data_IF_728974471449
#
_entry.id   IF_728974471449
#
_cell.length_a   1.000
_cell.length_b   1.000
_cell.length_c   1.000
_cell.angle_alpha   90.00
_cell.angle_beta   90.00
_cell.angle_gamma   90.00
#
_symmetry.space_group_name_H-M   'P 1'
#
loop_
_entity.id
_entity.type
_entity.pdbx_description
1 polymer ?
#
# COMPACT_ATOMS: atom_id res chain seq x y z
N UNK A 1 5.15 31.12 -7.66
CA UNK A 1 5.74 30.78 -8.14
C UNK A 1 5.57 30.70 -9.67
N UNK A 2 6.28 31.40 -10.33
CA UNK A 2 6.42 31.98 -11.64
C UNK A 2 7.46 31.56 -12.49
N UNK A 3 7.74 31.10 -13.38
CA UNK A 3 8.81 30.94 -14.30
C UNK A 3 9.34 31.93 -15.30
N UNK A 4 10.04 32.59 -14.97
CA UNK A 4 10.71 33.70 -15.73
C UNK A 4 10.86 33.48 -17.55
N UNK A 5 11.06 34.23 -18.53
CA UNK A 5 11.51 33.78 -19.72
C UNK A 5 13.15 33.31 -19.82
N UNK A 6 13.84 33.21 -18.47
CA UNK A 6 15.26 33.37 -19.12
C UNK A 6 15.47 32.17 -17.78
N UNK A 7 14.05 31.47 -17.12
CA UNK A 7 14.98 29.94 -16.69
C UNK A 7 15.44 30.17 -15.01
N UNK A 8 15.22 31.15 -14.04
CA UNK A 8 15.43 32.26 -13.32
C UNK A 8 13.97 31.87 -11.84
N UNK A 9 14.15 30.99 -11.30
CA UNK A 9 12.98 30.62 -9.72
C UNK A 9 13.35 32.14 -8.97
N UNK A 10 12.06 32.86 -9.52
CA UNK A 10 11.92 33.99 -8.25
C UNK A 10 11.12 34.24 -7.34
N UNK A 11 11.40 34.54 -6.05
CA UNK A 11 10.23 34.42 -5.16
C UNK A 11 9.67 35.89 -5.22
N UNK A 12 8.29 35.74 -4.85
CA UNK A 12 8.02 37.51 -4.89
C UNK A 12 7.17 37.21 -3.50
N UNK A 13 7.30 38.56 -2.38
CA UNK A 13 7.24 39.15 -1.23
C UNK A 13 5.78 38.96 -1.26
N UNK A 14 4.63 38.16 -0.26
CA UNK A 14 3.68 37.66 0.10
C UNK A 14 3.39 39.31 0.69
N UNK A 15 2.42 40.34 -0.23
CA UNK A 15 1.53 41.25 0.26
C UNK A 15 0.37 41.00 1.41
N UNK A 16 0.67 40.97 2.67
CA UNK A 16 -0.61 41.16 3.87
C UNK A 16 -1.78 42.09 3.34
N UNK A 17 -2.70 41.44 2.87
CA UNK A 17 -4.31 42.72 2.40
C UNK A 17 -4.72 42.76 3.71
N UNK A 18 -4.33 43.36 4.93
CA UNK A 18 -5.45 43.38 6.16
C UNK A 18 -6.90 43.68 6.02
N UNK A 19 -8.06 42.96 6.07
CA UNK A 19 -9.04 42.81 6.44
C UNK A 19 -9.50 43.43 7.64
N UNK A 20 -10.40 44.00 7.96
CA UNK A 20 -10.61 44.26 9.61
C UNK A 20 -11.91 43.42 9.64
N UNK A 21 -11.68 42.83 10.67
CA UNK A 21 -12.69 42.01 11.70
C UNK A 21 -12.94 43.14 12.97
N UNK A 22 -13.96 42.84 13.04
CA UNK A 22 -14.38 43.89 14.68
C UNK A 22 -14.36 43.26 15.74
N UNK A 23 -14.03 43.89 16.70
CA UNK A 23 -13.54 43.30 17.70
C UNK A 23 -14.88 42.39 18.72
N UNK A 24 -14.73 41.56 19.15
CA UNK A 24 -15.40 41.31 20.23
C UNK A 24 -14.82 40.72 21.59
N UNK A 25 -15.41 41.56 22.65
CA UNK A 25 -14.33 41.54 23.89
C UNK A 25 -14.87 40.59 24.85
N UNK A 26 -14.16 39.82 25.54
CA UNK A 26 -14.75 38.94 26.53
C UNK A 26 -14.60 37.68 26.75
N UNK A 27 -13.44 37.27 26.98
CA UNK A 27 -13.40 35.87 28.14
C UNK A 27 -11.79 35.63 28.38
N UNK A 28 -11.54 35.11 29.56
CA UNK A 28 -10.18 35.09 29.95
C UNK A 28 -9.20 33.93 29.39
N UNK A 29 -8.38 33.90 29.27
CA UNK A 29 -7.43 32.53 28.20
C UNK A 29 -6.84 32.04 29.72
N UNK A 30 -7.18 30.61 29.66
CA UNK A 30 -6.71 29.82 31.13
C UNK A 30 -5.18 29.33 30.42
N UNK A 31 -4.22 29.41 31.25
CA UNK A 31 -2.81 28.90 30.78
C UNK A 31 -2.23 27.69 30.10
N UNK A 32 -2.19 27.41 29.47
CA UNK A 32 -1.82 25.62 28.50
C UNK A 32 -0.87 25.14 29.95
N UNK A 33 -1.28 23.76 29.90
CA UNK A 33 -0.14 23.01 30.55
C UNK A 33 0.10 21.83 29.99
N UNK A 34 1.21 21.46 29.71
CA UNK A 34 1.51 20.25 28.78
C UNK A 34 1.53 19.21 29.53
N UNK A 35 0.67 18.60 28.77
CA UNK A 35 0.50 16.79 29.30
C UNK A 35 2.04 16.13 29.72
N UNK A 36 2.01 15.55 30.48
CA UNK A 36 3.15 14.62 30.68
C UNK A 36 3.06 13.55 29.85
N UNK A 37 4.52 12.85 29.27
CA UNK A 37 4.90 12.42 28.12
C UNK A 37 4.77 10.84 28.86
N UNK A 38 3.89 10.33 28.79
CA UNK A 38 3.28 8.84 28.30
C UNK A 38 3.98 8.07 27.63
N UNK A 39 5.47 7.75 27.77
CA UNK A 39 6.21 6.77 26.90
C UNK A 39 5.78 5.26 27.36
N UNK A 40 6.02 4.41 26.32
CA UNK A 40 6.48 2.91 26.14
C UNK A 40 5.49 2.02 27.42
N UNK A 41 4.28 2.04 26.65
CA UNK A 41 3.39 0.42 28.13
C UNK A 41 2.82 -0.09 26.53
N UNK A 42 2.96 0.37 25.55
CA UNK A 42 2.12 -0.44 24.32
C UNK A 42 2.94 -1.98 24.07
N UNK A 43 4.26 -1.98 24.50
CA UNK A 43 5.20 -2.96 23.90
C UNK A 43 5.49 -4.14 24.66
N UNK A 44 5.07 -3.89 26.11
CA UNK A 44 4.92 -5.26 27.15
C UNK A 44 3.56 -5.81 27.26
N UNK A 45 3.09 -6.01 26.64
CA UNK A 45 1.60 -6.79 27.00
C UNK A 45 1.36 -8.55 26.35
N UNK A 46 2.53 -8.39 25.67
CA UNK A 46 2.35 -10.06 24.82
C UNK A 46 3.86 -10.87 25.72
N UNK A 47 3.54 -12.19 26.26
CA UNK A 47 4.65 -12.94 27.15
C UNK A 47 5.74 -13.46 25.97
N UNK A 48 6.82 -12.94 26.57
CA UNK A 48 8.40 -13.25 25.33
C UNK A 48 8.64 -14.82 25.73
N UNK A 49 8.65 -16.09 25.14
CA UNK A 49 8.80 -17.13 24.97
C UNK A 49 10.19 -17.07 24.92
N UNK A 50 10.96 -17.37 26.23
CA UNK A 50 12.21 -17.77 26.62
C UNK A 50 13.12 -18.27 25.58
N UNK A 51 13.78 -18.06 23.99
CA UNK A 51 14.51 -18.38 23.17
C UNK A 51 16.22 -18.95 23.97
N UNK A 52 16.40 -20.57 24.19
CA UNK A 52 17.51 -20.83 24.37
C UNK A 52 18.78 -20.46 23.42
N UNK A 53 20.12 -20.05 23.72
CA UNK A 53 21.20 -20.15 23.15
C UNK A 53 21.82 -20.95 22.63
N UNK A 54 21.64 -21.01 21.34
CA UNK A 54 22.90 -21.70 20.33
C UNK A 54 24.18 -20.94 20.27
N UNK A 55 25.00 -22.36 20.03
CA UNK A 55 26.62 -21.37 20.12
C UNK A 55 27.06 -20.87 18.72
N UNK A 56 28.25 -20.18 18.89
CA UNK A 56 28.20 -19.96 17.67
C UNK A 56 29.38 -20.70 16.93
N UNK A 57 29.83 -20.74 15.37
CA UNK A 57 30.48 -21.45 14.60
C UNK A 57 31.75 -20.76 14.64
N UNK A 58 33.31 -20.94 14.28
CA UNK A 58 34.79 -21.27 14.28
C UNK A 58 34.64 -20.32 13.12
N UNK A 59 35.34 -19.17 12.53
CA UNK A 59 35.95 -19.01 11.58
C UNK A 59 37.04 -20.01 10.44
N UNK A 60 36.84 -20.09 9.17
CA UNK A 60 37.72 -21.14 8.48
C UNK A 60 38.39 -19.72 7.73
N UNK A 61 39.44 -20.64 7.44
CA UNK A 61 40.54 -19.95 7.03
C UNK A 61 40.73 -19.66 5.79
N UNK A 62 41.06 -18.15 5.09
CA UNK A 62 41.02 -18.00 3.65
C UNK A 62 42.76 -18.16 3.40
N UNK A 63 42.89 -19.15 2.37
CA UNK A 63 43.77 -19.44 1.45
C UNK A 63 43.84 -18.91 -0.22
N UNK A 64 44.79 -18.41 -0.57
CA UNK A 64 45.06 -18.01 -2.05
C UNK A 64 44.35 -19.21 -2.85
N UNK A 65 43.92 -18.86 -4.25
CA UNK A 65 44.37 -19.41 -5.82
C UNK A 65 44.28 -17.99 -6.50
N UNK A 66 45.28 -18.41 -7.54
CA UNK A 66 45.18 -17.11 -8.76
C UNK A 66 44.77 -17.41 -10.11
N UNK A 67 44.80 -16.61 -10.61
CA UNK A 67 43.53 -16.80 -11.77
C UNK A 67 44.66 -17.31 -13.24
N UNK A 68 43.95 -17.93 -13.88
CA UNK A 68 44.53 -18.20 -15.04
C UNK A 68 44.35 -17.30 -16.10
N UNK A 69 45.77 -17.56 -17.02
CA UNK A 69 45.62 -16.76 -18.29
C UNK A 69 44.91 -16.82 -19.33
N UNK A 70 44.86 -15.72 -20.66
CA UNK A 70 43.93 -16.35 -21.61
C UNK A 70 44.72 -17.03 -22.69
N UNK A 71 43.95 -17.67 -23.17
CA UNK A 71 44.24 -18.23 -24.50
C UNK A 71 43.39 -18.21 -25.82
N UNK A 72 44.16 -18.27 -26.60
CA UNK A 72 44.50 -17.19 -27.65
C UNK A 72 42.81 -18.43 -28.83
N UNK A 73 42.82 -17.64 -29.48
CA UNK A 73 41.18 -17.79 -30.21
C UNK A 73 41.35 -18.64 -31.43
N UNK A 74 40.77 -19.29 -32.32
CA UNK A 74 40.89 -19.65 -33.50
C UNK A 74 39.63 -19.35 -34.40
N UNK A 75 39.67 -18.30 -35.61
CA UNK A 75 39.27 -18.19 -36.97
C UNK A 75 38.76 -19.36 -37.79
N UNK A 76 37.59 -19.26 -37.67
CA UNK A 76 36.40 -20.05 -39.08
C UNK A 76 35.32 -19.55 -39.48
N UNK A 77 35.76 -19.13 -40.55
CA UNK A 77 34.52 -18.88 -41.63
C UNK A 77 33.78 -20.18 -42.12
N UNK A 78 32.22 -20.29 -42.12
CA UNK A 78 31.76 -21.03 -42.51
C UNK A 78 30.14 -20.48 -43.12
N UNK A 79 29.62 -21.16 -43.98
CA UNK A 79 28.28 -20.63 -44.25
C UNK A 79 27.25 -20.50 -43.69
N UNK A 80 26.31 -19.49 -43.86
CA UNK A 80 25.32 -19.33 -43.11
C UNK A 80 24.21 -20.20 -44.04
N UNK A 81 23.96 -20.82 -42.92
CA UNK A 81 22.68 -22.09 -43.18
C UNK A 81 21.58 -21.44 -42.12
N UNK A 82 20.48 -20.87 -42.49
CA UNK A 82 19.53 -20.46 -42.27
C UNK A 82 18.62 -21.79 -41.05
N UNK A 83 19.06 -21.62 -39.76
CA UNK A 83 18.40 -22.55 -38.57
C UNK A 83 16.90 -21.49 -38.34
N UNK A 84 16.22 -22.57 -38.85
CA UNK A 84 14.83 -22.07 -38.41
C UNK A 84 14.66 -22.79 -37.18
N UNK A 85 15.15 -22.28 -36.37
CA UNK A 85 15.28 -22.97 -34.50
C UNK A 85 13.88 -23.00 -34.20
N UNK A 86 12.78 -24.23 -33.67
CA UNK A 86 12.14 -24.55 -33.92
C UNK A 86 11.43 -23.70 -32.20
N UNK A 87 10.44 -22.94 -32.69
CA UNK A 87 9.45 -22.32 -31.09
C UNK A 87 9.25 -23.21 -30.13
N UNK A 88 9.88 -23.98 -29.69
CA UNK A 88 9.15 -24.53 -28.33
C UNK A 88 8.30 -23.75 -27.52
N UNK A 89 7.34 -24.86 -28.04
CA UNK A 89 5.80 -24.57 -27.14
C UNK A 89 5.76 -24.56 -25.47
N UNK A 90 7.14 -24.39 -25.34
CA UNK A 90 7.09 -23.97 -23.73
C UNK A 90 6.32 -22.82 -23.47
N UNK A 91 5.61 -22.52 -22.48
CA UNK A 91 5.19 -20.65 -22.37
C UNK A 91 6.33 -20.54 -21.03
N UNK A 92 6.83 -19.07 -21.68
CA UNK A 92 7.57 -18.45 -20.43
C UNK A 92 7.95 -18.74 -19.19
N UNK A 93 8.59 -19.22 -18.50
CA UNK A 93 8.52 -19.50 -17.13
C UNK A 93 7.35 -18.67 -16.29
N UNK A 94 6.48 -18.99 -15.55
CA UNK A 94 5.41 -18.14 -14.67
C UNK A 94 4.30 -17.28 -15.83
N UNK A 95 4.65 -17.95 -16.49
CA UNK A 95 3.11 -17.42 -17.84
C UNK A 95 1.80 -18.23 -16.78
N UNK A 96 1.83 -19.14 -16.93
CA UNK A 96 0.66 -20.48 -15.85
C UNK A 96 0.15 -18.80 -14.47
N UNK A 97 1.68 -18.68 -13.91
CA UNK A 97 1.31 -18.12 -12.58
C UNK A 97 0.61 -16.93 -12.90
N UNK A 98 1.08 -15.79 -14.13
CA UNK A 98 0.94 -14.80 -13.83
C UNK A 98 -0.77 -14.52 -14.29
N UNK A 99 -1.42 -15.71 -15.26
CA UNK A 99 -2.69 -15.59 -15.39
C UNK A 99 -3.09 -15.74 -14.22
N UNK A 100 -3.11 -16.79 -13.21
CA UNK A 100 -3.95 -17.16 -11.99
C UNK A 100 -3.66 -15.84 -11.13
N UNK A 101 -2.68 -15.17 -11.07
CA UNK A 101 -2.35 -14.26 -10.27
C UNK A 101 -3.18 -13.07 -10.24
N UNK A 102 -3.32 -12.59 -11.50
CA UNK A 102 -4.06 -11.44 -12.33
C UNK A 102 -6.16 -12.23 -12.23
N UNK A 103 -5.75 -13.44 -12.81
CA UNK A 103 -7.43 -13.55 -12.33
C UNK A 103 -8.17 -13.72 -10.85
N UNK A 104 -6.98 -14.00 -9.70
CA UNK A 104 -7.21 -13.71 -8.33
C UNK A 104 -7.18 -12.02 -8.08
N UNK A 105 -6.37 -11.26 -8.02
CA UNK A 105 -6.51 -10.13 -8.02
C UNK A 105 -7.91 -9.30 -8.76
N UNK A 106 -8.38 -9.66 -9.75
CA UNK A 106 -9.52 -9.37 -10.56
C UNK A 106 -10.94 -9.95 -9.61
N UNK A 107 -10.88 -10.76 -9.39
CA UNK A 107 -11.66 -11.63 -8.62
C UNK A 107 -11.87 -11.18 -7.47
N UNK A 108 -10.83 -10.78 -6.26
CA UNK A 108 -10.83 -10.55 -5.12
C UNK A 108 -11.87 -8.77 -5.22
N UNK A 109 -10.81 -8.24 -6.11
CA UNK A 109 -11.29 -6.69 -6.55
C UNK A 109 -13.16 -6.29 -6.57
N UNK A 110 -13.99 -7.33 -7.42
CA UNK A 110 -14.62 -7.69 -7.41
C UNK A 110 -15.87 -8.16 -5.82
N UNK A 111 -15.56 -8.83 -5.54
CA UNK A 111 -15.94 -9.63 -3.89
C UNK A 111 -15.39 -8.50 -2.89
N UNK A 112 -14.50 -7.51 -2.53
CA UNK A 112 -14.34 -6.17 -2.23
C UNK A 112 -15.39 -5.06 -2.67
N UNK A 113 -15.50 -5.01 -3.64
CA UNK A 113 -16.84 -4.49 -4.60
C UNK A 113 -18.08 -4.46 -4.15
N UNK A 114 -17.86 -6.19 -3.77
CA UNK A 114 -19.49 -6.37 -3.42
C UNK A 114 -19.98 -6.06 -2.36
N UNK A 115 -18.98 -6.54 -1.38
CA UNK A 115 -19.05 -6.69 0.33
C UNK A 115 -19.12 -5.27 0.62
N UNK A 116 -18.12 -3.71 -0.23
CA UNK A 116 -18.85 -2.63 0.30
C UNK A 116 -19.94 -1.96 0.15
N UNK A 117 -20.44 -2.32 -1.15
CA UNK A 117 -21.97 -1.80 -1.93
C UNK A 117 -22.71 -2.69 -0.84
N UNK A 118 -22.67 -3.79 -0.33
CA UNK A 118 -23.79 -4.42 0.60
C UNK A 118 -23.56 -3.33 1.73
N UNK A 119 -22.83 -3.38 2.39
CA UNK A 119 -22.68 -2.25 3.43
C UNK A 119 -23.21 -1.28 3.05
N UNK A 120 -22.93 -0.53 2.15
CA UNK A 120 -23.80 0.73 1.63
C UNK A 120 -25.32 0.76 1.85
N UNK A 121 -26.20 -0.26 1.15
CA UNK A 121 -27.43 -0.99 1.33
C UNK A 121 -27.61 -0.81 3.24
N UNK A 122 -27.24 -1.90 3.87
CA UNK A 122 -27.18 -1.85 4.98
C UNK A 122 -27.15 -0.77 5.97
N UNK A 123 -26.73 0.27 5.82
CA UNK A 123 -26.95 1.71 6.43
C UNK A 123 -28.04 2.21 5.71
N UNK A 124 -28.84 1.61 5.08
CA UNK A 124 -30.19 2.62 5.02
C UNK A 124 -31.14 2.48 6.42
N UNK A 125 -31.38 3.67 6.87
CA UNK A 125 -32.18 4.50 7.43
C UNK A 125 -31.57 4.45 8.98
N UNK A 126 -29.92 4.96 8.53
CA UNK A 126 -28.86 4.68 9.59
C UNK A 126 -29.15 6.43 9.61
N UNK A 127 -29.63 6.97 10.57
CA UNK A 127 -30.06 8.90 11.02
C UNK A 127 -28.48 9.34 10.53
N UNK A 128 -27.70 9.21 11.17
CA UNK A 128 -26.19 9.37 10.74
C UNK A 128 -25.44 10.27 9.31
N UNK A 129 -25.77 9.62 8.45
CA UNK A 129 -26.01 9.54 6.82
C UNK A 129 -26.55 10.42 5.98
N UNK A 130 -28.12 10.47 7.02
CA UNK A 130 -29.15 11.10 6.14
C UNK A 130 -30.04 10.34 4.84
N UNK A 131 -30.86 10.96 4.40
CA UNK A 131 -31.06 10.72 3.05
C UNK A 131 -30.32 10.12 1.95
N UNK A 132 -28.99 10.36 1.71
CA UNK A 132 -28.71 10.17 0.64
C UNK A 132 -28.75 8.79 -0.01
N UNK A 133 -28.83 8.05 -1.15
CA UNK A 133 -28.34 6.90 -1.87
C UNK A 133 -27.37 6.37 -1.60
N UNK A 134 -27.11 4.48 -1.43
CA UNK A 134 -26.42 4.12 -1.11
C UNK A 134 -25.16 4.33 -2.19
N UNK A 135 -23.83 4.02 -1.80
CA UNK A 135 -22.86 4.28 -2.58
C UNK A 135 -22.55 2.91 -3.66
N UNK A 136 -22.10 3.12 -5.21
CA UNK A 136 -22.08 2.09 -5.84
C UNK A 136 -20.70 2.50 -6.69
N UNK A 137 -19.69 1.13 -7.53
CA UNK A 137 -18.38 1.66 -7.49
C UNK A 137 -18.65 2.03 -9.07
N UNK A 138 -18.29 3.40 -9.61
CA UNK A 138 -18.11 3.57 -10.85
C UNK A 138 -16.54 2.76 -11.15
N UNK A 139 -16.62 1.86 -12.61
CA UNK A 139 -15.18 1.61 -13.02
C UNK A 139 -14.99 2.28 -14.60
N UNK A 140 -13.74 2.71 -14.33
CA UNK A 140 -12.96 3.42 -15.16
C UNK A 140 -11.70 2.66 -15.81
N UNK A 141 -11.44 1.55 -17.21
CA UNK A 141 -10.74 1.21 -17.63
C UNK A 141 -9.37 2.08 -17.65
N UNK A 142 -8.40 2.38 -17.95
CA UNK A 142 -6.81 2.87 -18.74
C UNK A 142 -6.10 2.00 -19.24
N UNK A 143 -5.44 2.66 -20.35
CA UNK A 143 -4.22 2.01 -20.74
C UNK A 143 -2.85 2.65 -20.73
N UNK A 144 -1.80 2.33 -20.36
CA UNK A 144 -0.81 2.72 -20.48
C UNK A 144 0.29 2.26 -21.78
N UNK A 145 0.55 3.08 -22.93
CA UNK A 145 1.27 3.05 -23.94
C UNK A 145 2.63 3.12 -23.16
N UNK A 146 3.74 1.87 -24.00
CA UNK A 146 5.06 1.93 -23.79
C UNK A 146 5.43 3.44 -24.41
N UNK A 147 7.02 4.03 -24.31
CA UNK A 147 7.14 5.20 -24.81
C UNK A 147 7.15 4.98 -26.22
N UNK A 148 7.84 3.86 -26.71
CA UNK A 148 7.56 3.80 -28.11
C UNK A 148 5.99 3.30 -28.84
N UNK A 149 5.13 3.33 -28.00
CA UNK A 149 3.84 3.78 -28.60
C UNK A 149 2.77 1.99 -28.37
N UNK A 150 3.88 1.20 -27.91
CA UNK A 150 3.34 -0.47 -27.72
C UNK A 150 2.50 -0.61 -26.40
N UNK A 151 1.86 -1.84 -26.01
CA UNK A 151 1.41 -1.82 -25.36
C UNK A 151 1.60 -2.03 -24.05
N UNK A 152 1.55 -1.36 -23.03
CA UNK A 152 1.91 -1.39 -21.47
C UNK A 152 0.91 -1.59 -20.52
N UNK A 153 0.26 -2.22 -20.98
CA UNK A 153 -0.85 -2.97 -19.85
C UNK A 153 -2.15 -1.68 -19.49
N UNK A 154 -2.29 -1.73 -18.56
CA UNK A 154 -3.18 -0.83 -17.84
C UNK A 154 -4.09 -1.40 -16.62
N UNK A 155 -5.41 -1.21 -16.68
CA UNK A 155 -5.99 -1.23 -15.15
C UNK A 155 -7.78 -0.76 -15.06
N UNK A 156 -7.80 -0.99 -14.50
CA UNK A 156 -9.61 -0.60 -13.73
C UNK A 156 -9.47 -0.22 -12.39
N UNK A 157 -9.77 1.60 -12.58
CA UNK A 157 -10.14 2.28 -11.21
C UNK A 157 -11.50 2.23 -10.96
N UNK A 158 -12.02 1.90 -9.58
CA UNK A 158 -13.25 1.08 -9.38
C UNK A 158 -13.30 2.11 -8.33
N UNK A 159 -13.63 3.49 -8.09
CA UNK A 159 -14.36 4.07 -7.12
C UNK A 159 -15.73 4.40 -6.72
N UNK A 160 -16.15 4.17 -5.36
CA UNK A 160 -17.26 4.61 -4.75
C UNK A 160 -17.20 5.76 -3.94
N UNK A 161 -18.50 6.58 -3.75
CA UNK A 161 -18.90 7.34 -2.57
C UNK A 161 -20.40 7.64 -2.15
N UNK A 162 -19.87 7.30 -1.46
CA UNK A 162 -21.61 6.80 -0.50
C UNK A 162 -21.86 7.24 1.03
N UNK A 163 -22.64 6.25 1.97
CA UNK A 163 -23.03 7.22 3.02
C UNK A 163 -21.81 6.66 3.85
N UNK A 164 -21.84 5.52 4.54
CA UNK A 164 -20.64 4.62 4.71
C UNK A 164 -19.10 5.06 4.83
N UNK A 165 -18.93 4.85 2.83
CA UNK A 165 -17.99 5.20 2.15
C UNK A 165 -17.78 6.61 1.94
N UNK A 166 -17.57 7.54 2.67
CA UNK A 166 -17.28 9.40 1.89
C UNK A 166 -16.06 8.90 0.98
N UNK A 167 -15.51 8.11 0.70
CA UNK A 167 -14.42 7.89 -0.40
C UNK A 167 -13.81 6.67 -0.07
N UNK A 168 -13.77 5.43 -1.32
CA UNK A 168 -13.35 4.51 -1.37
C UNK A 168 -12.97 4.09 -2.73
N UNK A 169 -12.00 3.52 -3.34
CA UNK A 169 -11.27 2.85 -4.27
C UNK A 169 -10.58 1.58 -4.21
N UNK A 170 -10.95 0.61 -5.03
CA UNK A 170 -10.59 -0.61 -5.54
C UNK A 170 -9.84 -1.15 -6.72
N UNK A 171 -8.73 -0.83 -6.68
CA UNK A 171 -8.01 -0.59 -8.32
C UNK A 171 -7.33 -2.05 -8.41
N UNK A 172 -7.71 -2.39 -9.90
CA UNK A 172 -6.76 -3.51 -10.23
C UNK A 172 -5.98 -2.99 -11.57
N UNK A 173 -4.60 -3.64 -11.52
CA UNK A 173 -3.65 -3.16 -12.69
C UNK A 173 -3.09 -4.11 -13.01
N UNK A 174 -2.50 -4.69 -14.16
CA UNK A 174 -1.58 -5.56 -15.47
C UNK A 174 -1.00 -4.28 -15.98
N UNK A 175 0.55 -4.04 -15.81
CA UNK A 175 1.48 -3.46 -16.62
C UNK A 175 2.43 -4.09 -17.01
N UNK A 176 3.24 -4.06 -18.14
CA UNK A 176 4.33 -3.99 -18.49
C UNK A 176 5.25 -3.40 -18.99
N UNK A 177 6.58 -3.45 -18.96
CA UNK A 177 7.32 -2.05 -19.36
C UNK A 177 9.06 -2.76 -19.66
N UNK A 178 9.52 -1.48 -19.65
CA UNK A 178 11.09 -1.46 -18.89
C UNK A 178 11.66 -0.70 -17.64
N UNK A 179 11.92 -1.13 -16.80
CA UNK A 179 12.94 -0.04 -16.05
C UNK A 179 13.54 1.09 -16.23
N UNK A 180 13.78 1.95 -15.99
CA UNK A 180 14.59 2.76 -16.37
C UNK A 180 16.32 2.53 -15.88
N UNK A 181 17.18 2.91 -16.28
CA UNK A 181 18.51 2.70 -15.83
C UNK A 181 18.79 2.85 -14.06
N UNK A 182 17.74 3.57 -14.03
CA UNK A 182 17.86 4.22 -12.44
C UNK A 182 17.69 3.48 -11.63
N UNK A 183 16.57 2.90 -12.01
CA UNK A 183 15.60 1.94 -11.29
C UNK A 183 16.35 0.33 -11.18
N UNK A 184 17.00 0.38 -12.53
CA UNK A 184 17.59 -1.28 -12.73
C UNK A 184 18.21 -1.90 -11.41
N UNK A 185 19.51 -1.07 -10.77
CA UNK A 185 20.44 -1.53 -9.91
C UNK A 185 19.32 -2.07 -8.83
N UNK A 186 18.26 -1.37 -8.47
CA UNK A 186 17.35 -0.94 -7.36
C UNK A 186 16.29 -2.10 -7.11
N UNK A 187 16.21 -3.12 -8.13
CA UNK A 187 14.83 -4.47 -8.61
C UNK A 187 15.83 -5.56 -8.81
N UNK A 188 15.17 -6.34 -7.96
CA UNK A 188 15.61 -7.96 -8.32
C UNK A 188 15.41 -8.18 -10.20
N UNK A 189 16.73 -9.08 -10.36
CA UNK A 189 17.00 -9.46 -11.92
C UNK A 189 16.44 -8.30 -12.72
N UNK A 190 16.42 -7.08 -12.48
CA UNK A 190 16.25 -5.98 -13.67
C UNK A 190 17.41 -5.77 -14.13
N UNK A 191 18.53 -5.52 -13.36
CA UNK A 191 19.85 -5.40 -14.09
C UNK A 191 20.50 -6.15 -15.34
N UNK A 192 20.04 -7.76 -15.26
CA UNK A 192 20.02 -8.45 -16.31
C UNK A 192 19.07 -8.38 -17.59
N UNK A 193 17.69 -7.95 -17.58
CA UNK A 193 16.88 -7.74 -18.23
C UNK A 193 16.38 -6.91 -17.57
N UNK A 194 15.40 -5.78 -18.19
CA UNK A 194 15.27 -4.28 -17.66
C UNK A 194 13.65 -4.85 -17.95
N UNK A 195 13.08 -5.59 -18.63
CA UNK A 195 11.68 -5.94 -18.95
C UNK A 195 10.96 -6.28 -17.49
N UNK A 196 9.69 -5.80 -17.24
CA UNK A 196 9.10 -6.42 -15.81
C UNK A 196 7.75 -6.44 -16.34
N UNK A 197 6.67 -7.80 -15.92
CA UNK A 197 5.21 -7.37 -15.49
C UNK A 197 5.21 -7.18 -14.33
N UNK A 198 3.92 -6.49 -13.64
CA UNK A 198 3.41 -6.22 -12.52
C UNK A 198 1.56 -6.49 -12.82
N UNK A 199 1.03 -7.00 -11.86
CA UNK A 199 -0.40 -6.83 -11.50
C UNK A 199 -0.33 -7.28 -10.12
N UNK A 200 -1.52 -6.55 -9.65
CA UNK A 200 -2.30 -6.68 -8.09
C UNK A 200 -3.69 -5.08 -8.15
N UNK A 201 -4.11 -5.62 -6.79
CA UNK A 201 -5.12 -5.13 -6.41
C UNK A 201 -4.51 -3.91 -4.88
N UNK A 202 -4.98 -2.62 -5.23
CA UNK A 202 -5.05 -1.77 -4.88
C UNK A 202 -6.47 -1.23 -3.54
N UNK A 203 -6.56 -0.94 -2.44
CA UNK A 203 -7.52 -0.68 -1.79
C UNK A 203 -7.18 0.63 -0.84
N UNK A 204 -7.92 1.84 -0.78
CA UNK A 204 -8.13 2.56 0.07
C UNK A 204 -9.48 2.90 0.49
N UNK A 205 -9.75 2.87 1.63
CA UNK A 205 -10.96 3.47 2.32
C UNK A 205 -11.24 4.33 3.55
N UNK A 206 -11.90 5.46 3.12
CA UNK A 206 -12.09 6.56 3.78
C UNK A 206 -13.36 6.77 4.05
N UNK A 207 -13.77 6.90 5.28
CA UNK A 207 -15.21 6.66 5.82
C UNK A 207 -15.81 7.86 6.31
N UNK A 208 -16.90 7.76 5.91
CA UNK A 208 -17.69 8.91 6.85
C UNK A 208 -17.69 8.97 8.32
N UNK A 209 -17.87 8.20 8.84
CA UNK A 209 -17.91 8.36 10.61
C UNK A 209 -16.36 7.92 10.76
N UNK A 210 -15.76 9.32 11.76
CA UNK A 210 -14.88 8.82 12.50
C UNK A 210 -14.82 7.53 13.76
N UNK A 211 -15.62 7.13 14.01
CA UNK A 211 -15.63 5.77 14.62
C UNK A 211 -15.34 4.63 13.87
N UNK A 212 -15.38 4.65 12.55
CA UNK A 212 -15.44 3.68 11.53
C UNK A 212 -13.90 3.80 11.16
N UNK A 213 -12.55 3.11 10.91
CA UNK A 213 -11.04 3.55 10.83
C UNK A 213 -11.24 3.42 9.55
N UNK A 214 -10.22 4.19 8.67
CA UNK A 214 -9.77 4.09 7.61
C UNK A 214 -9.10 2.18 7.28
N UNK A 215 -8.62 2.07 5.89
CA UNK A 215 -7.81 1.27 5.56
C UNK A 215 -7.13 1.28 4.73
N UNK A 216 -6.27 0.89 4.35
CA UNK A 216 -5.43 0.35 3.24
C UNK A 216 -5.27 -1.11 3.34
N UNK A 217 -5.09 -1.79 1.94
CA UNK A 217 -5.11 -2.53 1.43
C UNK A 217 -3.95 -3.04 0.26
N UNK A 218 -2.89 -3.67 -0.29
CA UNK A 218 -2.56 -4.17 -1.52
C UNK A 218 -2.17 -5.52 -1.65
N UNK A 219 -1.67 -6.13 -2.83
CA UNK A 219 -1.11 -7.26 -3.09
C UNK A 219 -0.84 -7.38 -4.68
N UNK A 220 0.18 -7.36 -4.75
CA UNK A 220 0.85 -7.69 -6.30
C UNK A 220 1.81 -8.78 -6.11
N UNK A 221 1.71 -9.59 -7.60
CA UNK A 221 3.25 -10.05 -8.30
C UNK A 221 4.11 -9.20 -8.89
N UNK A 222 4.93 -9.10 -8.81
CA UNK A 222 6.60 -8.76 -10.27
C UNK A 222 7.04 -9.42 -10.27
N UNK A 223 7.55 -9.52 -12.06
CA UNK A 223 8.11 -10.30 -12.37
C UNK A 223 8.67 -9.88 -13.40
N UNK A 224 10.22 -9.98 -13.56
CA UNK A 224 11.76 -9.71 -14.32
C UNK A 224 11.85 -10.77 -14.59
N UNK A 225 13.58 -10.95 -14.52
CA UNK A 225 14.17 -12.49 -14.53
C UNK A 225 14.18 -13.33 -13.22
N UNK A 226 13.03 -12.53 -12.44
CA UNK A 226 12.81 -13.28 -11.06
C UNK A 226 11.21 -13.20 -10.92
N UNK A 227 10.91 -13.91 -10.11
CA UNK A 227 9.30 -13.25 -9.33
C UNK A 227 9.19 -13.55 -7.91
N UNK A 228 8.38 -12.45 -7.67
CA UNK A 228 7.91 -12.66 -6.14
C UNK A 228 6.50 -11.38 -6.00
N UNK A 229 6.10 -11.87 -4.47
CA UNK A 229 5.02 -11.07 -4.08
C UNK A 229 5.33 -10.19 -3.27
N UNK A 230 4.52 -9.20 -3.17
CA UNK A 230 4.42 -8.33 -2.30
C UNK A 230 2.93 -7.71 -1.73
N UNK A 231 2.46 -7.00 -0.83
CA UNK A 231 1.47 -6.85 -0.45
C UNK A 231 1.36 -6.33 1.43
N UNK A 232 0.07 -6.93 1.84
CA UNK A 232 -0.28 -6.46 2.77
C UNK A 232 -1.62 -5.50 3.46
N UNK A 233 -2.14 -4.93 4.37
CA UNK A 233 -2.98 -3.98 5.06
C UNK A 233 -2.51 -3.44 6.53
N UNK A 234 -3.33 -2.33 6.57
CA UNK A 234 -3.18 -1.89 7.64
C UNK A 234 -4.33 -0.74 7.83
N UNK A 235 -4.58 -0.45 9.48
CA UNK A 235 -6.19 -0.12 10.28
C UNK A 235 -5.44 1.36 10.37
N UNK A 236 -6.41 2.33 10.11
CA UNK A 236 -6.00 3.67 10.47
C UNK A 236 -7.28 4.05 11.29
N UNK A 237 -7.68 3.84 12.72
CA UNK A 237 -8.42 4.30 13.27
C UNK A 237 -7.78 5.70 13.61
N UNK A 238 -9.32 6.68 14.15
CA UNK A 238 -8.64 7.96 14.33
C UNK A 238 -8.07 8.58 15.47
N UNK A 239 -8.46 7.69 16.53
CA UNK A 239 -8.02 7.29 18.11
C UNK A 239 -7.12 6.11 18.01
N UNK A 240 -6.61 6.09 18.78
CA UNK A 240 -5.14 4.57 18.88
C UNK A 240 -5.61 4.25 20.43
N UNK A 241 -6.37 5.07 21.26
CA UNK A 241 -6.14 4.88 22.76
C UNK A 241 -7.33 4.75 23.33
N UNK A 242 -8.65 4.52 22.53
CA UNK A 242 -10.05 3.84 22.94
C UNK A 242 -10.38 2.28 23.21
N UNK A 243 -10.95 1.69 23.82
CA UNK A 243 -11.36 0.44 24.35
C UNK A 243 -11.75 0.00 22.57
N UNK A 244 -12.26 0.52 21.99
CA UNK A 244 -12.95 0.40 20.36
C UNK A 244 -12.08 0.33 19.84
N UNK A 245 -11.29 1.16 19.37
CA UNK A 245 -9.85 0.68 18.46
C UNK A 245 -9.36 0.30 18.75
N UNK A 246 -8.61 -0.50 20.15
CA UNK A 246 -7.57 -1.34 20.06
C UNK A 246 -8.39 -3.11 20.07
N UNK A 247 -10.31 -2.86 20.29
CA UNK A 247 -10.62 -3.80 19.91
C UNK A 247 -10.85 -4.37 18.37
N UNK A 248 -10.94 -3.17 17.88
CA UNK A 248 -10.63 -3.55 16.57
C UNK A 248 -9.30 -3.83 15.46
N UNK A 249 -8.25 -2.89 16.11
CA UNK A 249 -7.36 -3.27 15.91
C UNK A 249 -6.79 -4.95 16.20
N UNK A 250 -6.90 -5.19 17.60
CA UNK A 250 -6.56 -6.83 18.19
C UNK A 250 -7.24 -7.75 16.74
N UNK A 251 -9.01 -7.92 16.31
CA UNK A 251 -9.36 -8.69 15.58
C UNK A 251 -8.47 -8.66 14.19
N UNK A 252 -8.09 -7.23 13.74
CA UNK A 252 -7.41 -7.28 12.66
C UNK A 252 -6.40 -7.67 11.78
N UNK A 253 -5.96 -7.55 13.48
CA UNK A 253 -4.64 -8.42 13.68
C UNK A 253 -4.35 -9.51 13.99
N UNK A 254 -5.53 -10.25 14.35
CA UNK A 254 -5.78 -11.66 14.45
C UNK A 254 -6.14 -12.21 13.33
N UNK A 255 -6.52 -11.61 12.25
CA UNK A 255 -7.22 -12.18 10.95
C UNK A 255 -5.82 -12.13 9.99
N UNK A 256 -4.86 -11.28 10.26
CA UNK A 256 -3.69 -11.22 9.63
C UNK A 256 -2.56 -12.44 10.23
N UNK A 257 -2.57 -12.37 11.28
CA UNK A 257 -1.66 -13.50 11.90
C UNK A 257 -2.48 -14.79 11.63
N UNK A 258 -3.41 -15.65 12.08
CA UNK A 258 -4.50 -16.26 11.31
C UNK A 258 -4.02 -16.76 9.61
N UNK A 259 -3.59 -15.99 8.72
CA UNK A 259 -3.54 -15.98 7.34
C UNK A 259 -2.17 -16.39 7.81
N UNK A 260 -1.14 -15.42 7.96
CA UNK A 260 0.51 -16.04 7.99
C UNK A 260 0.62 -17.12 8.74
N UNK A 261 -0.30 -17.87 9.48
CA UNK A 261 0.54 -18.86 10.86
C UNK A 261 0.10 -20.27 9.91
N UNK A 262 -1.18 -20.39 8.46
CA UNK A 262 -1.47 -21.15 8.06
C UNK A 262 -0.46 -21.46 6.80
N UNK A 263 0.86 -20.44 6.87
CA UNK A 263 1.54 -21.21 5.48
C UNK A 263 3.19 -21.09 6.80
N UNK A 264 3.40 -19.84 7.54
CA UNK A 264 4.39 -19.80 8.07
C UNK A 264 4.32 -18.81 9.47
N UNK A 265 4.44 -19.43 10.43
CA UNK A 265 4.67 -18.82 11.50
C UNK A 265 5.45 -17.68 12.19
N UNK A 266 6.74 -17.56 11.34
CA UNK A 266 7.40 -16.51 10.99
C UNK A 266 6.89 -15.07 10.58
N UNK A 267 6.05 -15.53 9.26
CA UNK A 267 5.84 -14.70 8.83
C UNK A 267 4.95 -13.37 9.71
N UNK A 268 3.93 -13.83 10.23
CA UNK A 268 3.16 -12.64 11.04
C UNK A 268 4.34 -11.68 12.11
N UNK A 269 4.79 -11.98 12.80
CA UNK A 269 6.20 -11.09 13.23
C UNK A 269 6.84 -10.13 12.76
N UNK A 270 7.07 -10.79 11.49
CA UNK A 270 8.40 -10.58 10.53
C UNK A 270 7.66 -9.21 9.66
N UNK A 271 6.42 -9.64 9.49
CA UNK A 271 5.61 -8.75 8.44
C UNK A 271 4.88 -7.25 9.40
N UNK A 272 4.61 -7.88 10.49
CA UNK A 272 4.35 -6.51 11.48
C UNK A 272 4.98 -5.84 11.49
N UNK A 273 5.87 -6.04 12.02
CA UNK A 273 7.30 -5.04 12.66
C UNK A 273 7.87 -4.57 11.33
N UNK A 274 7.65 -4.92 10.06
CA UNK A 274 7.55 -4.22 8.97
C UNK A 274 7.16 -3.30 8.44
N UNK A 275 5.44 -3.52 8.52
CA UNK A 275 4.25 -2.85 8.76
C UNK A 275 4.67 -1.63 9.51
N UNK A 276 4.60 -1.77 10.49
CA UNK A 276 4.95 -0.67 12.05
C UNK A 276 6.06 0.30 11.39
N UNK A 277 7.21 -0.02 11.14
CA UNK A 277 8.13 0.50 10.64
C UNK A 277 7.70 1.56 8.89
N UNK A 278 7.43 0.93 8.46
CA UNK A 278 6.74 1.49 6.98
C UNK A 278 6.01 2.37 7.28
N UNK A 279 4.88 2.13 7.73
CA UNK A 279 3.69 3.44 7.72
C UNK A 279 3.91 4.50 8.89
N UNK A 280 5.41 4.48 9.72
CA UNK A 280 5.84 5.77 11.11
C UNK A 280 5.89 6.87 10.26
N UNK A 281 5.10 8.16 10.40
CA UNK A 281 5.84 9.55 9.71
C UNK A 281 6.98 9.78 11.17
N UNK A 282 8.52 9.64 10.51
CA UNK A 282 9.34 10.34 11.13
C UNK A 282 9.33 11.75 11.54
N UNK A 283 8.71 12.88 10.79
CA UNK A 283 8.48 14.49 11.04
C UNK A 283 7.43 14.88 11.98
N UNK A 284 6.57 13.27 12.27
CA UNK A 284 5.45 13.93 13.51
C UNK A 284 5.80 12.99 14.36
N UNK A 285 6.66 11.88 14.52
CA UNK A 285 7.53 11.00 15.60
C UNK A 285 6.09 10.43 15.98
N UNK A 286 5.29 9.87 15.17
CA UNK A 286 4.22 8.84 15.27
C UNK A 286 3.38 8.06 14.22
N UNK A 287 3.11 7.07 14.50
CA UNK A 287 2.55 5.78 13.64
C UNK A 287 1.62 6.66 12.65
N UNK A 288 0.95 5.67 11.41
CA UNK A 288 0.34 5.95 10.34
C UNK A 288 -1.63 5.86 11.58
N UNK A 289 -1.64 4.44 11.98
CA UNK A 289 -2.52 3.79 12.49
C UNK A 289 -1.82 2.44 13.48
N UNK A 290 -2.89 1.84 13.62
CA UNK A 290 -2.46 0.66 14.40
C UNK A 290 -1.80 -0.43 13.35
N UNK A 291 -1.59 -0.35 12.19
CA UNK A 291 -0.67 -1.12 11.66
C UNK A 291 -1.82 -2.11 11.35
N UNK A 292 -0.94 -3.24 10.81
CA UNK A 292 -1.17 -4.97 10.16
C UNK A 292 -0.29 -5.38 10.06
N UNK A 293 0.13 -5.92 8.67
CA UNK A 293 1.27 -6.13 7.55
C UNK A 293 1.69 -5.80 6.81
N UNK A 294 2.51 -5.90 5.97
CA UNK A 294 3.29 -5.33 5.40
C UNK A 294 4.74 -6.31 4.85
N UNK A 295 4.91 -6.76 3.51
CA UNK A 295 5.60 -7.70 3.11
C UNK A 295 6.02 -6.84 1.65
N UNK A 296 7.21 -7.45 0.90
CA UNK A 296 7.44 -7.28 -0.07
C UNK A 296 8.54 -8.37 -0.84
N UNK A 297 8.79 -8.62 -2.00
CA UNK A 297 10.01 -9.42 -2.49
C UNK A 297 10.13 -11.00 -1.60
N UNK A 298 8.57 -11.07 -1.79
CA UNK A 298 8.45 -12.64 -0.89
C UNK A 298 8.46 -14.09 -1.84
N UNK A 299 9.52 -14.73 -1.88
CA UNK A 299 9.92 -15.55 -2.72
C UNK A 299 10.89 -16.81 -1.29
N UNK A 300 9.81 -17.78 -1.52
CA UNK A 300 10.15 -19.22 -0.48
C UNK A 300 10.48 -19.95 -1.28
N UNK A 301 10.72 -19.49 -2.59
CA UNK A 301 11.39 -20.88 -3.40
C UNK A 301 10.06 -21.96 -4.07
N UNK A 302 8.59 -21.71 -3.43
CA UNK A 302 7.43 -22.17 -4.09
C UNK A 302 6.40 -21.13 -4.32
N UNK A 303 6.60 -20.54 -5.76
CA UNK A 303 5.57 -19.43 -6.50
C UNK A 303 4.30 -19.60 -5.63
N UNK A 304 4.04 -21.26 -6.15
CA UNK A 304 2.25 -21.65 -5.79
C UNK A 304 2.01 -21.26 -4.39
N UNK A 305 2.64 -21.37 -3.11
CA UNK A 305 2.74 -21.65 -2.05
C UNK A 305 2.56 -19.94 -1.90
N UNK A 306 3.24 -18.97 -2.19
CA UNK A 306 3.78 -17.97 -2.74
C UNK A 306 2.26 -17.05 -2.75
N UNK A 307 1.84 -17.56 -3.98
CA UNK A 307 0.56 -17.16 -4.72
C UNK A 307 -0.81 -17.58 -3.37
N UNK A 308 -0.51 -18.65 -2.95
CA UNK A 308 -2.00 -19.22 -1.97
C UNK A 308 -1.73 -18.23 -0.36
N UNK A 309 -0.68 -17.96 -0.18
CA UNK A 309 -0.48 -17.10 0.98
C UNK A 309 -1.07 -15.62 0.80
N UNK A 310 -0.30 -15.08 -0.65
CA UNK A 310 -0.94 -13.68 -1.02
C UNK A 310 -2.55 -14.23 -0.86
N UNK A 311 -3.05 -15.03 -1.41
CA UNK A 311 -4.93 -15.07 -1.67
C UNK A 311 -5.15 -15.07 0.35
N UNK A 312 -4.46 -15.99 0.85
CA UNK A 312 -5.17 -15.71 2.21
C UNK A 312 -5.31 -14.45 2.90
N UNK A 313 -4.07 -13.39 2.71
CA UNK A 313 -4.29 -12.33 3.05
C UNK A 313 -5.28 -11.41 2.25
N UNK A 314 -5.82 -11.48 0.93
CA UNK A 314 -6.54 -10.73 0.64
C UNK A 314 -7.98 -11.51 1.57
N UNK A 315 -8.11 -12.36 1.52
CA UNK A 315 -9.63 -13.18 2.21
C UNK A 315 -9.55 -12.79 3.97
N UNK A 316 -8.05 -12.55 4.66
CA UNK A 316 -8.24 -12.26 5.82
C UNK A 316 -9.04 -10.23 5.64
N UNK A 317 -8.31 -9.82 5.12
CA UNK A 317 -8.67 -8.15 4.85
C UNK A 317 -10.43 -8.39 4.34
N UNK A 318 -10.61 -8.72 3.29
CA UNK A 318 -12.10 -9.39 2.93
C UNK A 318 -12.93 -9.57 4.23
N UNK A 319 -12.49 -10.08 4.99
CA UNK A 319 -13.28 -10.65 6.35
C UNK A 319 -13.25 -9.25 6.89
N UNK A 320 -12.21 -9.67 7.47
CA UNK A 320 -11.72 -8.39 8.92
C UNK A 320 -12.59 -6.95 8.83
N UNK A 321 -12.16 -6.23 7.66
CA UNK A 321 -12.70 -5.09 7.69
C UNK A 321 -13.48 -4.96 7.52
N UNK A 322 -14.91 -5.55 6.13
CA UNK A 322 -16.16 -5.15 6.67
C UNK A 322 -16.74 -5.64 8.02
N UNK A 323 -16.47 -6.21 8.98
CA UNK A 323 -16.29 -6.65 10.00
C UNK A 323 -16.34 -5.89 10.78
N UNK A 324 -15.21 -5.12 11.13
CA UNK A 324 -15.01 -3.65 11.85
C UNK A 324 -16.32 -2.29 11.37
N UNK A 325 -16.41 -2.30 10.14
CA UNK A 325 -17.40 -1.79 9.27
C UNK A 325 -18.59 -1.92 10.16
N UNK A 326 -19.32 -2.50 10.16
CA UNK A 326 -20.44 -3.10 10.49
C UNK A 326 -20.85 -3.00 11.61
N UNK A 327 -19.90 -3.12 12.80
CA UNK A 327 -19.55 -3.16 13.78
C UNK A 327 -19.73 -1.73 14.82
N UNK A 328 -18.78 -0.79 13.87
CA UNK A 328 -19.09 0.46 14.06
C UNK A 328 -19.97 1.85 13.39
N UNK A 329 -20.39 1.64 12.14
CA UNK A 329 -21.15 2.40 11.47
C UNK A 329 -22.26 2.89 11.64
N UNK A 330 -23.03 2.35 13.15
CA UNK A 330 -24.04 2.42 13.60
C UNK A 330 -23.86 3.57 14.62
N UNK A 331 -22.93 3.44 15.13
CA UNK A 331 -22.89 4.14 16.25
C UNK A 331 -22.50 6.11 16.20
N UNK A 332 -22.96 6.90 16.30
CA UNK A 332 -23.18 8.48 16.21
C UNK A 332 -21.88 9.04 16.65
N UNK A 333 -21.31 10.15 16.20
CA UNK A 333 -20.36 10.73 16.56
C UNK A 333 -20.77 12.08 16.19
N UNK A 334 -19.52 12.96 16.99
CA UNK A 334 -19.72 14.44 17.20
C UNK A 334 -18.78 15.75 16.22
N UNK A 335 -19.26 16.58 16.33
CA UNK A 335 -18.45 17.60 15.03
C UNK A 335 -17.00 17.42 15.50
N UNK A 336 -16.91 17.30 16.59
CA UNK A 336 -15.41 17.34 17.61
C UNK A 336 -14.70 16.16 16.57
N UNK A 337 -15.34 15.44 16.62
CA UNK A 337 -14.64 13.95 16.45
C UNK A 337 -14.28 13.96 14.78
N UNK A 338 -15.35 14.41 14.25
CA UNK A 338 -15.24 14.50 12.54
C UNK A 338 -14.04 15.52 12.73
N UNK A 339 -14.15 16.66 12.83
CA UNK A 339 -12.90 17.50 13.00
C UNK A 339 -11.34 16.66 13.47
N UNK A 340 -11.62 16.02 14.34
CA UNK A 340 -10.41 15.30 14.47
C UNK A 340 -10.04 14.23 13.31
N UNK A 341 -11.00 13.63 12.93
CA UNK A 341 -10.53 12.81 11.80
C UNK A 341 -10.18 13.73 10.70
N UNK A 342 -10.30 14.45 10.31
CA UNK A 342 -10.15 15.65 9.38
C UNK A 342 -8.40 15.69 9.35
N UNK A 343 -8.12 16.06 10.86
CA UNK A 343 -6.91 15.90 10.64
C UNK A 343 -5.97 14.58 10.74
N UNK A 344 -6.16 14.03 11.36
CA UNK A 344 -5.93 12.53 11.27
C UNK A 344 -5.89 12.11 9.79
N UNK A 345 -6.63 12.56 8.67
CA UNK A 345 -6.62 12.33 7.57
C UNK A 345 -5.52 13.04 6.98
N UNK A 346 -4.84 14.28 7.46
CA UNK A 346 -3.87 15.65 6.86
C UNK A 346 -3.27 14.44 6.98
N UNK A 347 -2.40 13.52 8.58
CA UNK A 347 -1.29 12.55 8.48
C UNK A 347 -1.25 11.72 7.01
N UNK A 348 -2.55 11.13 6.95
CA UNK A 348 -2.26 10.19 5.99
C UNK A 348 -2.17 10.51 4.53
N UNK A 349 -2.34 12.07 4.06
CA UNK A 349 -1.81 12.59 3.02
C UNK A 349 -0.22 12.69 3.11
N UNK A 350 -0.03 13.56 4.16
CA UNK A 350 1.73 13.16 4.65
C UNK A 350 2.55 12.63 4.09
N UNK A 351 1.86 11.12 4.78
CA UNK A 351 2.63 10.14 4.21
C UNK A 351 2.55 9.52 2.78
N UNK A 352 1.41 9.50 2.41
CA UNK A 352 1.31 9.43 0.99
C UNK A 352 2.08 10.14 -0.06
N UNK A 353 1.75 11.04 0.00
CA UNK A 353 2.71 12.36 -0.40
C UNK A 353 4.29 11.88 -0.65
N UNK A 354 4.79 12.42 0.73
CA UNK A 354 6.73 12.30 1.58
C UNK A 354 6.89 11.12 1.42
N UNK A 355 6.61 9.97 1.84
CA UNK A 355 6.94 8.80 2.34
C UNK A 355 6.80 7.45 1.76
N UNK A 356 5.53 7.17 0.75
CA UNK A 356 5.21 6.37 0.48
C UNK A 356 5.49 6.22 -1.40
N UNK A 357 6.16 4.80 -0.60
CA UNK A 357 7.31 4.46 -1.71
C UNK A 357 6.14 4.22 -3.31
N UNK A 358 5.02 3.26 -2.80
CA UNK A 358 4.20 3.11 -3.84
C UNK A 358 3.65 3.66 -4.69
N UNK A 359 3.40 5.05 -4.41
CA UNK A 359 2.50 6.27 -4.61
C UNK A 359 4.15 7.08 -5.58
N UNK A 360 4.97 6.99 -4.99
CA UNK A 360 6.52 7.84 -5.89
C UNK A 360 6.59 7.25 -6.83
N UNK A 361 6.89 5.78 -6.60
CA UNK A 361 6.99 5.18 -8.01
C UNK A 361 6.31 5.22 -8.97
N UNK A 362 5.20 5.23 -8.75
CA UNK A 362 4.03 5.19 -9.97
C UNK A 362 3.73 6.66 -10.52
N UNK A 363 3.82 7.57 -9.73
CA UNK A 363 3.83 8.51 -10.16
C UNK A 363 5.23 8.97 -10.93
N UNK A 364 6.83 8.25 -11.09
CA UNK A 364 7.64 8.74 -10.89
C UNK A 364 7.84 7.62 -12.76
N UNK A 365 6.98 6.38 -13.13
CA UNK A 365 6.69 5.81 -14.04
C UNK A 365 6.01 5.77 -14.92
N UNK A 366 5.04 7.23 -15.09
CA UNK A 366 4.01 7.44 -15.87
C UNK A 366 2.94 6.80 -15.23
N UNK A 367 2.38 5.95 -14.25
CA UNK A 367 1.35 5.61 -14.24
C UNK A 367 0.54 6.62 -14.37
N UNK A 368 -0.99 6.33 -13.72
CA UNK A 368 -2.54 6.99 -14.12
C UNK A 368 -2.77 7.98 -12.83
N UNK A 369 -2.79 8.96 -12.94
CA UNK A 369 -2.15 9.90 -11.75
C UNK A 369 -3.15 9.75 -10.97
N UNK A 370 -5.05 9.49 -11.40
CA UNK A 370 -6.12 9.26 -11.03
C UNK A 370 -6.02 8.19 -10.06
N UNK A 371 -5.96 7.28 -10.77
CA UNK A 371 -6.25 5.85 -9.78
C UNK A 371 -5.17 5.87 -8.73
N UNK A 372 -3.88 6.34 -9.11
CA UNK A 372 -2.47 6.41 -8.22
C UNK A 372 -3.57 7.80 -6.37
N UNK A 373 -3.77 8.62 -7.15
CA UNK A 373 -4.35 9.58 -5.87
C UNK A 373 -5.30 9.53 -5.54
N UNK A 374 -6.26 8.65 -5.76
CA UNK A 374 -7.71 7.81 -5.40
C UNK A 374 -6.94 7.60 -4.50
N UNK A 375 -5.95 6.97 -3.57
CA UNK A 375 -6.01 6.87 -2.01
C UNK A 375 -6.34 8.34 -1.30
N UNK A 376 -5.73 9.21 -1.48
CA UNK A 376 -6.19 10.08 -0.79
C UNK A 376 -7.63 10.08 -0.23
N UNK A 377 -7.65 11.08 1.21
CA UNK A 377 -9.13 11.21 1.50
C UNK A 377 -9.63 12.20 0.45
N UNK A 378 -10.94 12.52 0.82
CA UNK A 378 -11.82 13.36 -0.03
C UNK A 378 -11.87 15.04 0.98
N UNK A 379 -11.55 15.25 1.82
CA UNK A 379 -11.44 16.51 2.66
C UNK A 379 -9.90 16.26 3.86
N UNK A 380 -9.38 17.19 4.19
CA UNK A 380 -8.51 17.21 5.44
C UNK A 380 -8.35 18.37 5.82
N UNK A 381 -7.93 18.38 7.14
CA UNK A 381 -7.78 19.42 7.65
C UNK A 381 -6.20 19.76 8.66
N UNK A 382 -5.49 20.72 8.41
CA UNK A 382 -4.08 20.79 9.27
C UNK A 382 -4.26 22.06 10.30
N UNK A 383 -4.41 22.21 11.59
CA UNK A 383 -4.21 22.73 12.77
C UNK A 383 -3.64 23.96 12.14
#
# INVERSE_FOLDING_TARGET
MYLTREGRLAVAPARILASHVPACHGAGAMPWQPVPRQRAQLCRLIPHARAGKAPRPRAADKSRLDPPEPGAAPSATGPREAILAGMSDTPPPHAALKNDARAWFEALRDRLCAAFEAIEDEAAGLDQYGPAAPGRFERKAWSRPTTDGADGGGGVMSLMRGRVFEKVGVNVSTVMGEFSPDFRAQIPGAAEDPRFWASGVSLVAHMASPRVPAAHFNTRMIVTTKGWFGGGGDLTPMRLDTPEALHDAAGFHAAFQAACDRHDAAYYPKFKEWCDRYFFLPHRNEPRGAGGIFYDQLFSGDVQADLAFTKDVGLAFLEAFPAIIRRRMAEPWTAEERRHQLVRRGRYVEFNLIHDRGTLFGLKTGGNVEAILMSLPPAVAWP
#
